data_IF_074925358349
#
_entry.id   IF_074925358349
#
_cell.length_a   1.000
_cell.length_b   1.000
_cell.length_c   1.000
_cell.angle_alpha   90.00
_cell.angle_beta   90.00
_cell.angle_gamma   90.00
#
_symmetry.space_group_name_H-M   'P 1'
#
loop_
_entity.id
_entity.type
_entity.pdbx_description
1 polymer ?
#
# COMPACT_ATOMS: atom_id res chain seq x y z
N UNK A 1 4.40 17.89 -7.43
CA UNK A 1 2.38 17.90 -7.28
C UNK A 1 2.14 16.29 -6.33
N UNK A 2 2.44 16.47 -4.89
CA UNK A 2 1.64 15.48 -4.43
C UNK A 2 0.97 14.29 -4.82
N UNK A 3 0.29 13.19 -4.90
CA UNK A 3 -0.50 12.34 -4.62
C UNK A 3 -0.57 11.19 -3.89
N UNK A 4 -1.62 11.12 -3.30
CA UNK A 4 -2.31 9.65 -2.56
C UNK A 4 -3.21 9.13 -3.07
N UNK A 5 -2.69 7.69 -3.01
CA UNK A 5 -3.22 6.60 -3.16
C UNK A 5 -4.16 6.41 -2.08
N UNK A 6 -5.62 6.44 -2.07
CA UNK A 6 -6.37 5.58 -0.70
C UNK A 6 -6.50 4.29 -1.75
N UNK A 7 -7.14 3.82 -0.26
CA UNK A 7 -7.80 2.29 -0.30
C UNK A 7 -8.97 2.28 0.52
N UNK A 8 -10.47 2.29 0.51
CA UNK A 8 -11.79 2.12 1.39
C UNK A 8 -11.72 0.87 1.02
N UNK A 9 -12.86 0.66 2.06
CA UNK A 9 -13.80 -0.99 2.03
C UNK A 9 -12.98 -1.79 2.61
N UNK A 10 -11.15 -1.27 3.49
CA UNK A 10 -11.02 -2.24 3.92
C UNK A 10 -11.74 -2.89 5.65
N UNK A 11 -10.77 -3.43 5.66
CA UNK A 11 -11.60 -4.09 7.60
C UNK A 11 -10.48 -2.98 8.59
N UNK A 12 -11.10 -2.86 9.62
CA UNK A 12 -10.50 -1.56 10.23
C UNK A 12 -8.88 -1.54 10.49
N UNK A 13 -8.33 -2.64 10.62
CA UNK A 13 -6.97 -3.03 11.06
C UNK A 13 -6.41 -3.51 9.97
N UNK A 14 -6.77 -3.21 8.85
CA UNK A 14 -5.65 -4.22 8.00
C UNK A 14 -4.63 -3.98 7.95
N UNK A 15 -3.91 -4.98 7.10
CA UNK A 15 -2.37 -4.80 7.34
C UNK A 15 -2.36 -4.71 6.08
N UNK A 16 -1.12 -3.74 5.44
CA UNK A 16 -0.80 -3.25 4.01
C UNK A 16 0.61 -2.96 3.78
N UNK A 17 0.97 -3.78 2.95
CA UNK A 17 2.17 -3.68 2.08
C UNK A 17 2.16 -3.30 0.93
N UNK A 18 3.21 -2.71 0.49
CA UNK A 18 3.54 -2.13 -0.92
C UNK A 18 4.99 -2.56 -1.30
N UNK A 19 4.64 -3.37 -2.20
CA UNK A 19 5.60 -4.12 -3.38
C UNK A 19 6.26 -3.55 -4.83
N UNK A 20 7.11 -3.70 -4.90
CA UNK A 20 7.92 -3.96 -6.40
C UNK A 20 7.29 -4.93 -6.58
N UNK A 21 7.39 -4.79 -8.13
CA UNK A 21 6.72 -6.10 -9.37
C UNK A 21 7.35 -7.13 -8.76
N UNK A 22 8.97 -7.21 -8.62
CA UNK A 22 9.46 -8.36 -7.92
C UNK A 22 9.71 -8.58 -6.35
N UNK A 23 8.53 -8.33 -5.89
CA UNK A 23 8.21 -8.45 -4.47
C UNK A 23 9.07 -7.63 -3.31
N UNK A 24 10.01 -6.54 -3.78
CA UNK A 24 10.89 -6.26 -2.22
C UNK A 24 9.52 -5.31 -2.44
N UNK A 25 9.89 -4.91 -0.64
CA UNK A 25 8.84 -4.85 0.23
C UNK A 25 9.70 -3.32 0.23
N UNK A 26 8.87 -1.92 -0.20
CA UNK A 26 8.52 -0.94 -0.35
C UNK A 26 8.07 0.34 1.09
N UNK A 27 6.84 -0.41 1.71
CA UNK A 27 6.24 0.52 2.79
C UNK A 27 4.96 -0.69 2.90
N UNK A 28 5.07 -0.67 4.57
CA UNK A 28 4.12 -1.17 5.28
C UNK A 28 3.46 -0.44 5.99
N UNK A 29 1.84 -0.46 6.32
CA UNK A 29 1.41 0.00 7.14
C UNK A 29 -0.10 -0.54 7.44
N UNK A 30 -1.12 0.14 8.45
CA UNK A 30 -2.66 -0.84 8.89
C UNK A 30 -3.40 0.42 8.14
N UNK A 31 -4.47 -0.14 7.77
CA UNK A 31 -5.61 0.82 7.83
C UNK A 31 -6.09 1.12 8.65
N UNK A 32 -6.95 2.92 8.83
CA UNK A 32 -7.62 3.13 9.94
C UNK A 32 -8.68 3.41 9.40
N UNK A 33 -9.89 2.47 10.24
CA UNK A 33 -10.99 2.89 9.93
C UNK A 33 -11.88 2.47 8.65
N UNK A 34 -10.64 1.55 8.20
CA UNK A 34 -10.93 0.62 6.73
C UNK A 34 -10.58 1.51 5.95
N UNK A 35 -9.84 2.82 5.84
CA UNK A 35 -9.39 3.52 5.16
C UNK A 35 -7.56 3.24 4.90
N UNK A 36 -7.06 3.57 4.19
CA UNK A 36 -5.48 3.47 3.87
C UNK A 36 -5.13 4.18 3.18
N UNK A 37 -4.09 4.98 3.56
CA UNK A 37 -3.51 6.23 2.43
C UNK A 37 -2.20 6.29 2.30
N UNK A 38 -1.68 5.93 1.12
CA UNK A 38 -0.03 5.85 0.94
C UNK A 38 0.50 7.21 -0.15
N UNK A 39 1.44 7.42 0.22
CA UNK A 39 1.66 9.10 0.05
C UNK A 39 3.12 8.87 -1.40
N UNK A 40 3.06 7.89 -1.33
CA UNK A 40 4.58 7.24 -2.59
C UNK A 40 5.40 7.76 -2.07
N UNK A 41 5.64 7.67 -0.81
CA UNK A 41 7.35 7.56 -0.44
C UNK A 41 7.29 5.79 0.38
N UNK A 42 8.73 5.51 0.61
CA UNK A 42 9.26 4.15 0.86
C UNK A 42 9.28 4.28 2.62
N UNK A 43 9.70 3.53 2.86
CA UNK A 43 9.79 3.43 4.61
C UNK A 43 10.96 4.84 5.12
N UNK A 44 11.75 4.83 4.18
CA UNK A 44 12.93 5.75 4.26
C UNK A 44 12.15 7.51 4.27
N UNK A 45 10.87 7.20 3.74
CA UNK A 45 10.56 9.06 3.38
C UNK A 45 10.59 9.31 2.15
N UNK A 46 11.61 8.59 1.27
CA UNK A 46 11.70 9.09 -0.50
C UNK A 46 10.51 8.72 -0.95
N UNK A 47 10.79 9.26 -1.82
CA UNK A 47 9.63 9.68 -3.34
C UNK A 47 10.27 8.10 -3.63
N UNK A 48 8.79 7.29 -4.15
CA UNK A 48 9.35 5.79 -5.54
C UNK A 48 9.58 6.40 -6.36
N UNK A 49 10.36 6.04 -7.15
CA UNK A 49 10.01 5.86 -8.73
C UNK A 49 8.64 6.00 -9.27
N UNK A 50 8.60 5.97 -10.84
CA UNK A 50 7.09 5.72 -11.37
C UNK A 50 7.48 4.22 -11.65
N UNK A 51 6.54 3.65 -11.78
CA UNK A 51 6.16 2.51 -11.77
C UNK A 51 5.04 1.51 -11.59
N UNK A 52 5.05 0.18 -11.76
CA UNK A 52 4.10 -0.50 -11.32
C UNK A 52 4.00 -1.10 -9.73
N UNK A 53 3.40 -0.83 -8.43
CA UNK A 53 3.28 -1.77 -7.39
C UNK A 53 2.03 -2.20 -7.13
N UNK A 54 2.25 -2.82 -6.19
CA UNK A 54 1.62 -4.11 -5.13
C UNK A 54 1.45 -3.67 -4.09
N UNK A 55 -0.41 -3.62 -3.80
CA UNK A 55 -0.70 -3.80 -2.46
C UNK A 55 -1.20 -4.75 -1.98
N UNK A 56 -0.38 -5.38 -0.84
CA UNK A 56 -0.90 -6.75 -0.59
C UNK A 56 -1.94 -6.44 1.09
N UNK A 57 -3.14 -6.85 0.94
CA UNK A 57 -3.77 -6.44 2.24
C UNK A 57 -3.96 -7.49 2.92
N UNK A 58 -4.45 -8.01 4.01
CA UNK A 58 -4.43 -9.11 5.19
C UNK A 58 -5.33 -8.38 6.16
N UNK A 59 -6.18 -9.09 6.60
CA UNK A 59 -6.96 -8.91 7.92
C UNK A 59 -5.92 -9.10 9.07
N UNK A 60 -6.30 -7.92 10.12
CA UNK A 60 -5.07 -8.34 11.36
C UNK A 60 -4.79 -9.87 11.94
N UNK A 61 -5.63 -11.00 11.69
CA UNK A 61 -5.44 -11.74 12.04
C UNK A 61 -4.80 -12.23 11.05
N UNK A 62 -4.71 -12.36 10.11
CA UNK A 62 -3.62 -12.76 8.63
C UNK A 62 -4.47 -13.66 7.71
N UNK A 63 -5.33 -13.70 7.75
CA UNK A 63 -6.48 -14.34 6.82
C UNK A 63 -7.01 -13.42 5.88
N UNK A 64 -6.94 -14.27 4.63
CA UNK A 64 -7.60 -13.52 3.45
C UNK A 64 -6.87 -12.39 2.81
N UNK A 65 -5.72 -12.81 2.06
CA UNK A 65 -5.39 -11.80 0.99
C UNK A 65 -6.16 -11.02 -0.01
N UNK A 66 -5.77 -9.64 -0.34
CA UNK A 66 -6.08 -9.35 -1.45
C UNK A 66 -4.97 -8.54 -1.97
N UNK A 67 -4.69 -8.75 -3.06
CA UNK A 67 -3.42 -7.87 -4.19
C UNK A 67 -4.19 -6.79 -5.02
N UNK A 68 -3.81 -5.46 -4.90
CA UNK A 68 -4.26 -5.04 -5.69
C UNK A 68 -2.90 -3.99 -6.68
N UNK A 69 -3.48 -3.99 -7.95
CA UNK A 69 -2.05 -3.05 -8.76
C UNK A 69 -2.38 -2.09 -9.03
N UNK A 70 -1.11 -0.91 -8.32
CA UNK A 70 -1.16 0.62 -8.57
C UNK A 70 0.05 0.89 -9.36
N UNK A 71 -0.48 2.07 -10.05
CA UNK A 71 0.59 2.77 -11.32
C UNK A 71 0.42 3.85 -10.44
N UNK A 72 2.36 4.10 -10.33
CA UNK A 72 2.69 5.66 -9.70
C UNK A 72 3.08 6.33 -10.99
N UNK A 73 2.56 7.42 -11.16
CA UNK A 73 3.21 8.26 -11.88
C UNK A 73 3.77 9.58 -11.23
N UNK A 74 5.01 10.30 -11.59
CA UNK A 74 5.18 11.01 -11.36
C UNK A 74 5.43 12.08 -11.95
#
# INVERSE_FOLDING_TARGET
LQREVSLDGLTADADVRVTTTSGALVYAGRSQGGLFRWDGRDSRGRMVASGVYYFHISNADGSRGITAKVAVVR
#
